data_IF_470391158756
#
_entry.id   IF_470391158756
#
_cell.length_a   1.000
_cell.length_b   1.000
_cell.length_c   1.000
_cell.angle_alpha   90.00
_cell.angle_beta   90.00
_cell.angle_gamma   90.00
#
_symmetry.space_group_name_H-M   'P 1'
#
loop_
_entity.id
_entity.type
_entity.pdbx_description
1 polymer ?
#
# COMPACT_ATOMS: atom_id res chain seq x y z
N UNK A 1 -1.64 -4.50 16.78
CA UNK A 1 -0.60 -5.26 15.77
C UNK A 1 -1.53 -6.26 14.70
N UNK A 2 -2.75 -6.75 14.73
CA UNK A 2 -3.59 -7.68 13.80
C UNK A 2 -4.61 -6.73 13.22
N UNK A 3 -4.62 -5.51 13.97
CA UNK A 3 -6.36 -4.81 13.22
C UNK A 3 -5.90 -4.22 12.37
N UNK A 4 -5.03 -3.38 12.78
CA UNK A 4 -4.45 -2.04 11.64
C UNK A 4 -4.02 -2.75 10.43
N UNK A 5 -3.48 -4.19 10.47
CA UNK A 5 -2.81 -4.92 9.29
C UNK A 5 -4.49 -5.45 8.28
N UNK A 6 -5.32 -5.65 8.75
CA UNK A 6 -6.65 -5.68 7.93
C UNK A 6 -7.38 -4.78 7.71
N UNK A 7 -6.84 -3.69 8.11
CA UNK A 7 -8.05 -1.93 7.21
C UNK A 7 -7.89 -1.80 5.69
N UNK A 8 -6.38 -2.35 5.66
CA UNK A 8 -6.09 -1.83 4.10
C UNK A 8 -7.18 -3.09 3.67
N UNK A 9 -7.35 -4.25 3.84
CA UNK A 9 -8.23 -5.26 3.41
C UNK A 9 -9.13 -4.99 3.03
N UNK A 10 -10.55 -4.36 4.24
CA UNK A 10 -11.61 -4.07 4.63
C UNK A 10 -11.66 -2.17 3.82
N UNK A 11 -10.06 -1.55 3.41
CA UNK A 11 -11.15 -0.43 2.34
C UNK A 11 -10.71 -0.85 0.86
N UNK A 12 -9.46 -2.23 0.61
CA UNK A 12 -9.28 -2.78 -0.72
C UNK A 12 -11.10 -3.41 -1.15
N UNK A 13 -11.94 -4.22 -0.08
CA UNK A 13 -13.18 -4.44 0.11
C UNK A 13 -14.07 -3.43 -0.43
N UNK A 14 -13.73 -2.47 -0.14
CA UNK A 14 -14.70 -0.88 0.31
C UNK A 14 -14.68 -0.20 -1.31
N UNK A 15 -13.54 -0.44 -1.87
CA UNK A 15 -13.30 0.53 -3.03
C UNK A 15 -14.14 -0.01 -3.94
N UNK A 16 -13.97 -1.72 -4.08
CA UNK A 16 -14.90 -2.75 -5.18
C UNK A 16 -16.09 -2.04 -4.93
N UNK A 17 -17.37 -2.26 -4.55
CA UNK A 17 -18.26 -1.37 -4.70
C UNK A 17 -18.12 0.41 -4.91
N UNK A 18 -17.61 1.10 -4.32
CA UNK A 18 -17.07 2.54 -5.16
C UNK A 18 -16.75 2.37 -6.43
N UNK A 19 -16.07 1.15 -7.22
CA UNK A 19 -15.40 1.22 -8.01
C UNK A 19 -16.41 0.95 -9.07
N UNK A 20 -17.41 0.19 -9.05
CA UNK A 20 -18.72 0.02 -9.34
C UNK A 20 -19.94 0.92 -9.80
N UNK A 21 -20.17 1.73 -8.64
CA UNK A 21 -20.93 2.89 -8.69
C UNK A 21 -20.24 4.14 -9.39
N UNK A 22 -19.15 4.07 -9.34
CA UNK A 22 -18.19 5.16 -10.24
C UNK A 22 -18.26 4.77 -12.01
N UNK A 23 -18.38 3.81 -12.56
CA UNK A 23 -18.06 3.45 -13.48
C UNK A 23 -16.33 3.19 -13.79
N UNK A 24 -16.13 3.46 -12.60
CA UNK A 24 -14.34 3.40 -13.23
C UNK A 24 -14.22 1.81 -13.68
N UNK A 25 -12.61 2.00 -14.03
CA UNK A 25 -12.31 0.93 -15.42
C UNK A 25 -11.93 -0.50 -13.69
N UNK A 26 -12.39 -1.35 -14.16
CA UNK A 26 -12.32 -2.63 -13.25
C UNK A 26 -10.69 -3.45 -13.47
N UNK A 27 -10.05 -3.20 -14.66
CA UNK A 27 -8.71 -3.79 -14.47
C UNK A 27 -7.54 -2.46 -13.76
N UNK A 28 -7.98 -1.24 -13.34
CA UNK A 28 -7.27 -0.44 -12.50
C UNK A 28 -7.17 -0.63 -11.15
N UNK A 29 -8.58 -1.39 -11.02
CA UNK A 29 -8.68 -2.13 -9.46
C UNK A 29 -7.77 -3.03 -9.27
N UNK A 30 -7.79 -3.86 -10.10
CA UNK A 30 -7.67 -5.26 -10.32
C UNK A 30 -5.66 -5.17 -10.43
N UNK A 31 -5.09 -4.27 -10.80
CA UNK A 31 -3.75 -3.95 -10.53
C UNK A 31 -3.55 -3.06 -9.74
N UNK A 32 -4.00 -2.04 -8.73
CA UNK A 32 -4.06 -1.73 -7.61
C UNK A 32 -4.37 -2.56 -6.51
N UNK A 33 -4.74 -2.90 -6.52
CA UNK A 33 -5.23 -4.32 -5.74
C UNK A 33 -4.35 -5.35 -5.72
N UNK A 34 -3.57 -5.69 -6.92
CA UNK A 34 -2.53 -6.70 -6.91
C UNK A 34 -1.34 -6.32 -6.19
N UNK A 35 -1.22 -5.08 -6.67
CA UNK A 35 0.30 -3.82 -6.16
C UNK A 35 0.31 -3.72 -4.66
N UNK A 36 -0.82 -3.61 -4.08
CA UNK A 36 -1.05 -3.41 -2.77
C UNK A 36 -0.90 -4.55 -1.79
N UNK A 37 -1.17 -6.11 -2.39
CA UNK A 37 -0.99 -6.80 -1.66
C UNK A 37 0.48 -7.27 -1.54
N UNK A 38 1.32 -6.92 -2.99
CA UNK A 38 2.77 -7.38 -3.31
C UNK A 38 2.97 -6.76 -1.86
N UNK A 39 3.39 -5.35 -2.06
CA UNK A 39 3.63 -4.48 -1.08
C UNK A 39 3.46 -4.99 0.39
N UNK A 40 2.33 -5.87 0.32
CA UNK A 40 2.10 -6.22 1.90
C UNK A 40 2.56 -7.23 2.80
N UNK A 41 2.84 -7.73 1.21
CA UNK A 41 3.88 -9.02 1.37
C UNK A 41 5.41 -9.00 2.00
N UNK A 42 5.83 -7.99 0.72
CA UNK A 42 7.43 -7.34 1.24
C UNK A 42 7.43 -6.52 2.58
N UNK A 43 6.30 -6.19 3.04
CA UNK A 43 6.58 -5.58 4.32
C UNK A 43 6.37 -6.29 5.41
N UNK A 44 5.57 -7.37 5.45
CA UNK A 44 5.84 -8.53 6.04
C UNK A 44 6.90 -9.07 6.15
N UNK A 45 7.60 -9.62 5.32
CA UNK A 45 8.99 -10.10 5.12
C UNK A 45 9.80 -9.16 5.84
N UNK A 46 10.30 -8.02 5.38
CA UNK A 46 11.29 -7.26 5.58
C UNK A 46 10.89 -6.68 7.30
N UNK A 47 9.64 -7.01 8.43
CA UNK A 47 9.72 -6.87 9.32
C UNK A 47 10.05 -8.18 10.15
N UNK A 48 10.42 -9.28 9.39
CA UNK A 48 10.61 -10.71 9.82
C UNK A 48 12.33 -11.02 10.32
N UNK A 49 12.72 -10.57 8.93
CA UNK A 49 13.99 -10.07 8.39
C UNK A 49 14.40 -9.34 9.10
N UNK A 50 14.29 -8.27 9.58
CA UNK A 50 15.03 -7.27 10.59
C UNK A 50 14.91 -7.67 11.98
N UNK A 51 13.79 -8.96 12.18
CA UNK A 51 13.88 -9.55 13.88
C UNK A 51 15.27 -9.94 14.01
N UNK A 52 15.10 -10.91 12.74
CA UNK A 52 16.08 -12.05 12.66
C UNK A 52 17.76 -12.27 12.20
N UNK A 53 17.89 -10.47 12.38
CA UNK A 53 19.16 -9.82 11.80
C UNK A 53 19.31 -8.19 12.35
N UNK A 54 20.71 -8.45 13.09
CA UNK A 54 21.04 -7.42 14.33
C UNK A 54 22.22 -6.60 13.14
N UNK A 55 22.48 -6.83 11.82
CA UNK A 55 23.12 -6.23 11.48
C UNK A 55 22.94 -4.52 11.20
N UNK A 56 23.19 -3.64 11.66
CA UNK A 56 22.94 -2.23 11.03
C UNK A 56 22.63 -1.54 9.80
N UNK A 57 23.73 -2.16 9.00
CA UNK A 57 24.03 -2.07 7.64
C UNK A 57 22.76 -2.77 6.78
N UNK A 58 22.19 -3.88 7.52
CA UNK A 58 21.04 -4.16 6.55
C UNK A 58 19.61 -3.67 7.08
N UNK A 59 19.43 -2.77 8.30
CA UNK A 59 18.69 -2.45 8.96
C UNK A 59 18.73 -1.32 7.72
N UNK A 60 19.20 -0.70 7.69
CA UNK A 60 19.28 0.89 6.92
C UNK A 60 19.00 0.68 5.33
N UNK A 61 19.47 -0.44 4.56
CA UNK A 61 19.21 -0.38 3.67
C UNK A 61 17.66 -1.01 3.33
N UNK A 62 17.09 -2.43 4.53
CA UNK A 62 15.54 -2.22 4.43
C UNK A 62 15.02 -1.22 4.38
N UNK A 63 15.05 -0.37 5.33
CA UNK A 63 14.36 0.98 6.00
C UNK A 63 14.31 2.03 4.47
N UNK A 64 15.52 2.24 3.61
CA UNK A 64 15.94 3.28 2.52
C UNK A 64 14.94 2.50 1.72
N UNK A 65 15.38 1.37 1.17
CA UNK A 65 15.05 0.31 0.22
C UNK A 65 13.06 0.27 0.53
N UNK A 66 12.80 0.06 1.62
CA UNK A 66 11.57 0.03 1.79
C UNK A 66 10.48 1.41 1.30
N UNK A 67 11.19 2.60 1.92
CA UNK A 67 10.16 3.87 1.60
C UNK A 67 10.43 4.03 -0.06
N UNK A 68 11.38 4.18 -0.32
CA UNK A 68 11.87 4.42 -1.79
C UNK A 68 10.93 3.42 -2.56
N UNK A 69 11.31 2.08 -2.48
CA UNK A 69 10.60 0.99 -3.16
C UNK A 69 8.78 1.06 -3.22
N UNK A 70 8.24 1.62 -1.82
CA UNK A 70 6.91 1.74 -1.94
C UNK A 70 6.47 2.95 -2.83
N UNK A 71 6.79 4.13 -2.78
CA UNK A 71 6.57 4.97 -4.02
C UNK A 71 6.69 4.65 -5.30
N UNK A 72 7.70 4.64 -5.38
CA UNK A 72 8.26 3.94 -7.27
C UNK A 72 7.27 2.05 -7.35
N UNK A 73 6.62 1.60 -6.89
CA UNK A 73 5.57 0.60 -7.39
C UNK A 73 4.78 0.93 -7.15
N UNK A 74 3.92 2.36 -6.73
CA UNK A 74 3.13 2.81 -6.74
C UNK A 74 2.60 3.16 -8.21
N UNK A 75 3.83 3.99 -8.33
CA UNK A 75 4.38 5.00 -10.04
C UNK A 75 3.86 4.11 -11.02
N UNK A 76 4.75 2.87 -10.84
CA UNK A 76 5.37 1.98 -11.52
C UNK A 76 3.63 0.70 -12.14
N UNK A 77 2.84 0.74 -11.10
CA UNK A 77 1.42 0.19 -11.37
C UNK A 77 0.61 0.70 -12.14
N UNK A 78 0.21 2.20 -11.83
CA UNK A 78 -0.20 3.43 -12.08
C UNK A 78 0.32 3.24 -13.68
N UNK A 79 1.30 3.93 -14.37
CA UNK A 79 1.73 3.81 -15.19
C UNK A 79 1.43 2.34 -16.24
N UNK A 80 1.82 1.37 -16.04
CA UNK A 80 1.27 -0.15 -16.23
C UNK A 80 0.19 0.06 -16.55
N UNK A 81 -1.04 0.53 -15.73
CA UNK A 81 -2.30 0.38 -15.47
C UNK A 81 -2.77 0.98 -16.63
N UNK A 82 -1.89 2.41 -17.11
CA UNK A 82 -2.25 3.66 -18.56
C UNK A 82 -1.96 2.73 -18.93
N UNK A 83 -0.73 2.05 -19.56
CA UNK A 83 -0.24 1.87 -20.78
C UNK A 83 -0.57 0.79 -21.68
N UNK A 84 -1.34 -0.31 -20.15
CA UNK A 84 -1.72 -1.92 -20.81
C UNK A 84 -3.43 -1.26 -21.51
N UNK A 85 -4.12 -0.40 -20.52
CA UNK A 85 -5.88 -0.60 -20.65
C UNK A 85 -6.06 1.12 -21.43
N UNK A 86 -5.40 1.87 -21.15
CA UNK A 86 -4.98 3.07 -21.84
C UNK A 86 -5.36 4.49 -20.39
N UNK A 87 -4.92 5.55 -21.40
CA UNK A 87 -5.05 6.58 -20.24
C UNK A 87 -5.96 6.69 -19.21
N UNK A 88 -7.34 6.49 -19.10
CA UNK A 88 -8.35 6.43 -18.51
C UNK A 88 -8.23 5.41 -17.45
N UNK A 89 -7.99 4.14 -17.55
CA UNK A 89 -7.54 3.33 -16.58
C UNK A 89 -6.06 3.74 -15.67
N UNK A 90 -5.35 4.25 -16.44
CA UNK A 90 -4.32 5.07 -15.91
C UNK A 90 -4.32 5.93 -14.81
N UNK A 91 -5.54 7.01 -15.10
CA UNK A 91 -6.34 7.96 -14.49
C UNK A 91 -7.07 7.57 -13.25
N UNK A 92 -7.59 6.24 -13.09
CA UNK A 92 -8.72 5.95 -12.17
C UNK A 92 -7.76 4.98 -11.18
N UNK A 93 -6.57 4.39 -11.93
CA UNK A 93 -5.68 3.93 -11.01
C UNK A 93 -4.85 5.05 -9.88
N UNK A 94 -4.51 6.01 -10.63
CA UNK A 94 -3.58 7.11 -9.79
C UNK A 94 -4.85 7.43 -8.65
N UNK A 95 -6.29 8.14 -8.69
CA UNK A 95 -7.10 8.61 -8.40
C UNK A 95 -7.78 7.30 -7.00
N UNK A 96 -7.46 5.90 -7.36
CA UNK A 96 -7.43 5.28 -6.59
C UNK A 96 -6.04 4.89 -5.29
N UNK A 97 -5.42 4.95 -5.71
CA UNK A 97 -3.56 4.84 -5.00
C UNK A 97 -3.89 6.27 -4.38
N UNK A 98 -4.11 7.41 -4.84
CA UNK A 98 -4.14 8.64 -4.10
C UNK A 98 -5.14 8.40 -2.36
N UNK A 99 -6.02 8.17 -3.15
CA UNK A 99 -7.30 7.67 -2.04
C UNK A 99 -6.98 6.88 -0.73
N UNK A 100 -6.59 5.80 -1.34
CA UNK A 100 -5.70 4.11 -0.68
C UNK A 100 -4.70 5.19 0.30
N UNK A 101 -4.24 5.78 -0.25
CA UNK A 101 -2.48 5.95 0.12
C UNK A 101 -3.19 7.61 1.76
N UNK A 102 -3.94 8.31 1.13
CA UNK A 102 -4.40 9.09 2.32
C UNK A 102 -4.89 9.01 3.55
N UNK A 103 -6.03 7.92 3.29
CA UNK A 103 -6.63 6.86 4.21
C UNK A 103 -5.91 6.38 4.86
N UNK A 104 -4.92 5.63 4.27
CA UNK A 104 -3.74 4.69 5.23
C UNK A 104 -2.79 5.58 5.93
N UNK A 105 -2.25 6.91 5.38
CA UNK A 105 -1.36 7.85 6.26
C UNK A 105 -2.19 8.17 7.37
N UNK A 106 -3.16 8.95 6.98
CA UNK A 106 -4.25 9.37 8.00
C UNK A 106 -4.46 8.11 9.40
N UNK A 107 -5.24 7.21 9.09
CA UNK A 107 -4.53 5.70 9.84
C UNK A 107 -3.36 5.41 10.69
N UNK A 108 -2.33 5.81 9.89
CA UNK A 108 -0.64 5.47 11.07
C UNK A 108 -0.32 6.50 11.22
N UNK A 109 -0.73 7.67 11.07
CA UNK A 109 -0.59 9.62 11.82
C UNK A 109 -1.66 9.15 13.03
N UNK A 110 -2.84 9.05 12.92
CA UNK A 110 -3.71 8.70 14.21
C UNK A 110 -3.29 7.66 15.32
N UNK A 111 -3.01 6.53 15.03
CA UNK A 111 -2.75 5.43 15.82
C UNK A 111 -1.27 4.83 16.14
N UNK A 112 -0.65 5.69 15.38
CA UNK A 112 0.32 5.71 15.96
C UNK A 112 1.31 6.03 17.62
N UNK A 113 0.63 7.14 17.90
CA UNK A 113 0.83 7.45 19.58
C UNK A 113 0.25 6.87 20.57
N UNK A 114 -0.56 5.73 20.07
CA UNK A 114 -1.38 5.00 20.90
C UNK A 114 -0.71 3.32 20.85
N UNK A 115 0.60 2.89 19.74
CA UNK A 115 1.59 2.14 19.72
C UNK A 115 2.28 2.02 20.66
N UNK A 116 2.91 3.34 20.58
CA UNK A 116 4.44 3.66 21.40
C UNK A 116 3.64 3.32 23.37
N UNK A 117 2.89 3.81 23.62
CA UNK A 117 2.15 3.99 24.59
C UNK A 117 1.69 2.28 25.05
N UNK A 118 1.83 1.53 24.76
CA UNK A 118 1.58 0.22 25.35
C UNK A 118 3.10 -0.56 24.83
N UNK A 119 4.15 0.21 24.76
CA UNK A 119 5.58 -0.78 24.85
C UNK A 119 5.95 -0.19 26.30
N UNK A 120 5.26 0.67 27.09
CA UNK A 120 5.85 1.09 28.06
C UNK A 120 4.99 -0.03 29.57
#
# INVERSE_FOLDING_TARGET
MAVVNRLDLVFLGLSLPVFLVAGLSMPAWLIIAAAWLIQRFVRGWAIKTAKETDDPRTLVGLLAGSLIGRGWFIAISIFACGMIYGSKAGLSAALLAVALFTVMFTVEMLFRPFDEADSK
#
